data_IF_737142081422
#
_entry.id   IF_737142081422
#
_cell.length_a   1.000
_cell.length_b   1.000
_cell.length_c   1.000
_cell.angle_alpha   90.00
_cell.angle_beta   90.00
_cell.angle_gamma   90.00
#
_symmetry.space_group_name_H-M   'P 1'
#
loop_
_entity.id
_entity.type
_entity.pdbx_description
1 polymer ?
#
# COMPACT_ATOMS: atom_id res chain seq x y z
N UNK A 1 -0.58 -10.50 12.19
CA UNK A 1 -1.51 -10.78 12.35
C UNK A 1 -2.94 -10.50 11.33
N UNK A 2 -3.66 -11.28 11.03
CA UNK A 2 -4.33 -10.57 9.70
C UNK A 2 -5.81 -10.65 10.23
N UNK A 3 -6.09 -9.68 9.70
CA UNK A 3 -8.13 -9.03 9.87
C UNK A 3 -8.53 -8.98 8.30
N UNK A 4 -9.63 -9.45 8.38
CA UNK A 4 -10.49 -9.82 7.68
C UNK A 4 -11.04 -8.58 6.93
N UNK A 5 -11.39 -8.18 5.94
CA UNK A 5 -12.52 -6.69 5.61
C UNK A 5 -13.37 -7.47 4.52
N UNK A 6 -14.40 -7.27 4.02
CA UNK A 6 -15.39 -7.16 3.26
C UNK A 6 -14.68 -7.67 1.54
N UNK A 7 -13.28 -7.27 1.63
CA UNK A 7 -12.77 -6.91 0.15
C UNK A 7 -11.58 -7.78 -0.07
N UNK A 8 -11.10 -8.03 1.32
CA UNK A 8 -9.65 -8.65 1.33
C UNK A 8 -8.93 -8.87 2.67
N UNK A 9 -7.67 -8.77 2.81
CA UNK A 9 -7.64 -8.71 4.19
C UNK A 9 -5.94 -8.19 4.33
N UNK A 10 -5.73 -7.38 5.98
CA UNK A 10 -4.40 -6.58 5.75
C UNK A 10 -4.10 -7.30 7.04
N UNK A 11 -2.64 -7.76 6.78
CA UNK A 11 -1.66 -8.26 7.89
C UNK A 11 -1.00 -7.37 8.27
N UNK A 12 -0.60 -7.43 9.79
CA UNK A 12 0.13 -6.53 10.30
C UNK A 12 1.44 -7.37 9.78
N UNK A 13 2.52 -6.51 9.38
CA UNK A 13 4.04 -7.03 9.72
C UNK A 13 4.88 -6.80 9.96
N UNK A 14 4.37 -5.54 11.17
CA UNK A 14 5.35 -4.45 11.91
C UNK A 14 4.41 -3.97 12.34
N UNK A 15 4.36 -3.07 13.46
CA UNK A 15 3.76 -2.07 14.42
C UNK A 15 3.22 -1.08 13.40
N UNK A 16 4.24 -0.61 12.20
CA UNK A 16 3.91 0.39 11.71
C UNK A 16 4.17 -0.22 10.18
N UNK A 17 3.78 -1.05 9.95
CA UNK A 17 3.72 -2.28 8.13
C UNK A 17 2.74 -2.83 7.94
N UNK A 18 1.75 -2.49 7.28
CA UNK A 18 0.56 -3.47 6.54
C UNK A 18 0.92 -4.04 5.55
N UNK A 19 0.84 -5.34 5.47
CA UNK A 19 0.22 -5.74 3.82
C UNK A 19 -1.28 -5.77 3.52
N UNK A 20 -1.48 -5.27 2.38
CA UNK A 20 -2.60 -5.40 2.11
C UNK A 20 -2.74 -6.20 0.64
N UNK A 21 -3.79 -7.24 0.80
CA UNK A 21 -4.30 -8.37 -0.26
C UNK A 21 -5.04 -8.17 -0.41
N UNK A 22 -5.98 -7.79 -1.97
CA UNK A 22 -7.03 -8.05 -2.39
C UNK A 22 -7.66 -9.42 -3.02
N UNK A 23 -8.81 -9.43 -2.70
CA UNK A 23 -9.57 -10.49 -3.15
C UNK A 23 -9.83 -10.55 -4.89
N UNK A 24 -9.53 -11.45 -5.31
CA UNK A 24 -9.63 -11.75 -6.94
C UNK A 24 -10.64 -11.27 -7.83
N UNK A 25 -10.47 -10.37 -8.41
CA UNK A 25 -11.99 -9.93 -9.00
C UNK A 25 -12.59 -8.64 -8.93
N UNK A 26 -12.14 -8.75 -7.55
CA UNK A 26 -12.63 -7.15 -6.67
C UNK A 26 -12.35 -5.77 -8.24
N UNK A 27 -13.08 -4.82 -7.97
CA UNK A 27 -13.10 -3.35 -8.39
C UNK A 27 -12.98 -2.90 -7.04
N UNK A 28 -12.20 -2.37 -7.02
CA UNK A 28 -11.72 -1.22 -5.23
C UNK A 28 -12.28 0.05 -5.79
N UNK A 29 -13.32 0.07 -4.73
CA UNK A 29 -14.30 1.25 -4.75
C UNK A 29 -13.85 2.26 -4.00
N UNK A 30 -14.45 3.67 -3.90
CA UNK A 30 -14.47 4.72 -2.75
C UNK A 30 -15.03 4.12 -1.28
N UNK A 31 -15.63 3.34 -1.45
CA UNK A 31 -16.19 2.93 0.18
C UNK A 31 -15.11 1.74 0.72
N UNK A 32 -14.81 0.98 -0.21
CA UNK A 32 -14.01 0.14 0.18
C UNK A 32 -12.22 1.16 0.52
N UNK A 33 -11.61 2.31 -0.01
CA UNK A 33 -11.34 2.89 0.62
C UNK A 33 -11.25 3.56 1.34
N UNK A 34 -12.31 3.94 1.83
CA UNK A 34 -12.81 4.54 3.09
C UNK A 34 -12.90 3.33 4.35
N UNK A 35 -13.03 2.25 3.84
CA UNK A 35 -13.08 0.81 4.79
C UNK A 35 -11.62 0.79 5.39
N UNK A 36 -10.56 0.88 4.18
CA UNK A 36 -9.61 1.21 5.06
C UNK A 36 -9.02 1.91 5.58
N UNK A 37 -9.20 3.10 5.45
CA UNK A 37 -9.07 4.59 6.37
C UNK A 37 -9.43 4.10 7.90
N UNK A 38 -10.87 3.60 8.08
CA UNK A 38 -11.52 2.90 9.38
C UNK A 38 -10.45 2.44 10.17
N UNK A 39 -9.74 1.12 9.15
CA UNK A 39 -9.11 -0.07 9.68
C UNK A 39 -7.31 0.46 10.56
N UNK A 40 -7.18 1.85 9.40
CA UNK A 40 -5.62 2.35 9.74
C UNK A 40 -5.68 3.29 11.01
N UNK A 41 -6.52 3.82 10.95
CA UNK A 41 -6.59 4.45 12.26
C UNK A 41 -7.47 3.62 13.43
N UNK A 42 -7.87 2.46 13.45
CA UNK A 42 -8.29 1.69 14.61
C UNK A 42 -6.95 1.32 15.09
N UNK A 43 -5.91 0.60 13.78
CA UNK A 43 -5.23 -0.05 14.39
C UNK A 43 -3.32 0.47 14.14
N UNK A 44 -3.19 1.69 13.52
CA UNK A 44 -2.12 1.68 13.26
C UNK A 44 -1.78 3.05 13.97
N UNK A 45 -0.97 3.73 14.53
CA UNK A 45 -0.54 4.95 15.33
C UNK A 45 0.74 5.22 14.67
N UNK A 46 0.38 6.68 14.40
CA UNK A 46 1.63 7.42 13.58
C UNK A 46 1.87 6.74 12.58
N UNK A 47 3.10 6.99 11.56
CA UNK A 47 3.41 7.33 10.52
C UNK A 47 3.29 5.47 10.64
N UNK A 48 3.41 5.02 8.75
CA UNK A 48 3.25 3.67 8.92
C UNK A 48 3.63 3.51 7.01
N UNK A 49 4.05 2.79 6.84
CA UNK A 49 3.77 2.13 5.15
C UNK A 49 2.78 0.78 4.86
N UNK A 50 2.69 1.07 3.75
CA UNK A 50 1.85 0.19 2.88
C UNK A 50 2.52 -0.75 1.78
N UNK A 51 2.45 -2.45 2.22
CA UNK A 51 2.82 -3.11 1.24
C UNK A 51 1.50 -3.98 0.55
N UNK A 52 1.03 -3.32 -0.56
CA UNK A 52 0.39 -3.63 -1.43
C UNK A 52 0.74 -4.89 -1.83
N UNK A 53 0.56 -5.93 -1.89
CA UNK A 53 0.60 -7.82 -2.44
C UNK A 53 -0.88 -7.53 -3.54
N UNK A 54 -0.19 -7.93 -5.07
CA UNK A 54 -1.07 -7.93 -6.02
C UNK A 54 -0.88 -9.39 -6.13
N UNK A 55 -0.79 -10.46 -5.34
CA UNK A 55 -0.73 -11.71 -6.13
C UNK A 55 -2.55 -11.83 -6.61
N UNK A 56 -3.38 -11.34 -6.42
CA UNK A 56 -4.76 -11.80 -7.01
C UNK A 56 -4.83 -10.73 -7.79
N UNK A 57 -5.23 -10.47 -9.13
CA UNK A 57 -5.89 -9.64 -10.12
C UNK A 57 -7.42 -8.68 -9.97
N UNK A 58 -6.95 -7.60 -9.43
CA UNK A 58 -7.95 -6.90 -9.11
C UNK A 58 -7.65 -5.23 -9.89
N UNK A 59 -8.79 -4.13 -9.48
CA UNK A 59 -8.51 -2.85 -10.43
C UNK A 59 -9.39 -2.17 -9.38
N UNK A 60 -9.28 -1.21 -10.11
CA UNK A 60 -9.41 0.60 -8.74
C UNK A 60 -10.39 1.32 -10.03
N UNK A 61 -11.46 1.53 -9.25
CA UNK A 61 -12.22 2.80 -9.97
C UNK A 61 -11.88 3.95 -9.91
N UNK A 62 -12.08 4.70 -10.95
CA UNK A 62 -12.11 6.31 -11.06
C UNK A 62 -11.59 6.82 -9.54
N UNK A 63 -12.78 6.90 -8.83
CA UNK A 63 -12.77 7.29 -7.43
C UNK A 63 -11.67 7.15 -6.65
N UNK A 64 -11.55 5.43 -6.35
CA UNK A 64 -10.33 4.85 -5.75
C UNK A 64 -8.89 5.07 -6.01
N UNK A 65 -8.72 5.49 -7.22
CA UNK A 65 -7.75 5.68 -7.88
C UNK A 65 -7.29 7.17 -7.74
N UNK A 66 -8.22 8.55 -7.41
CA UNK A 66 -7.89 9.26 -6.44
C UNK A 66 -8.06 10.04 -5.52
N UNK A 67 -8.14 8.66 -4.34
CA UNK A 67 -8.25 8.56 -2.84
C UNK A 67 -7.30 7.70 -2.60
N UNK A 68 -6.85 6.78 -3.41
CA UNK A 68 -6.34 5.56 -2.13
C UNK A 68 -4.90 6.07 -2.09
N UNK A 69 -4.39 5.82 -0.49
CA UNK A 69 -3.15 6.29 -0.26
C UNK A 69 -2.70 7.35 0.24
N UNK A 70 -4.07 8.33 0.03
CA UNK A 70 -4.51 9.45 0.82
C UNK A 70 -4.78 9.49 2.50
N UNK A 71 -4.06 8.52 3.24
CA UNK A 71 -4.34 8.27 4.54
C UNK A 71 -3.63 9.30 5.45
N UNK A 72 -3.66 9.42 6.65
CA UNK A 72 -3.23 10.28 7.31
C UNK A 72 -1.90 9.11 7.63
N UNK A 73 -0.75 9.88 7.89
CA UNK A 73 0.51 9.31 8.70
C UNK A 73 1.08 8.27 7.50
N UNK A 74 0.43 7.56 6.37
CA UNK A 74 1.01 6.89 5.36
C UNK A 74 2.47 7.60 4.70
N UNK A 75 3.25 7.13 4.53
CA UNK A 75 4.51 7.52 4.40
C UNK A 75 5.13 7.10 3.36
N UNK A 76 4.89 5.70 3.23
CA UNK A 76 5.62 4.69 1.98
C UNK A 76 4.62 3.55 1.77
N UNK A 77 4.22 3.57 0.44
CA UNK A 77 4.03 2.66 -0.20
C UNK A 77 4.74 1.98 -1.41
N UNK A 78 4.89 0.47 -1.19
CA UNK A 78 5.26 -0.51 -1.85
C UNK A 78 4.50 -1.03 -2.66
N UNK A 79 4.76 -1.41 -4.05
CA UNK A 79 3.65 -2.54 -4.78
C UNK A 79 4.29 -3.91 -5.08
N UNK A 80 3.80 -4.86 -4.94
CA UNK A 80 4.34 -6.32 -5.13
C UNK A 80 3.51 -6.65 -6.36
N UNK A 81 4.04 -6.56 -7.82
CA UNK A 81 3.33 -7.31 -8.55
C UNK A 81 3.18 -8.41 -9.03
N UNK A 82 2.51 -9.15 -9.89
CA UNK A 82 3.08 -10.81 -10.39
C UNK A 82 2.58 -11.01 -11.43
N UNK A 83 2.22 -10.34 -12.79
CA UNK A 83 1.69 -10.11 -13.80
C UNK A 83 2.23 -8.65 -14.39
N UNK A 84 2.07 -9.12 -15.33
CA UNK A 84 2.46 -7.87 -16.34
C UNK A 84 1.31 -7.25 -16.28
N UNK A 85 -0.16 -7.42 -16.35
CA UNK A 85 -0.87 -6.23 -16.16
C UNK A 85 -1.42 -5.92 -14.53
N UNK A 86 -1.14 -6.70 -13.66
CA UNK A 86 -1.28 -6.07 -12.40
C UNK A 86 0.15 -4.43 -12.51
N UNK A 87 1.37 -4.86 -13.31
CA UNK A 87 2.57 -3.94 -13.43
C UNK A 87 2.33 -3.01 -14.24
N UNK A 88 1.32 -3.11 -14.95
CA UNK A 88 0.97 -1.85 -15.65
C UNK A 88 -0.52 -1.39 -15.22
N UNK A 89 -1.32 -1.94 -14.20
CA UNK A 89 -2.33 -1.14 -13.82
C UNK A 89 -1.41 -0.26 -12.36
N UNK A 90 -1.03 -0.67 -11.65
CA UNK A 90 0.34 0.42 -10.97
C UNK A 90 0.95 0.86 -11.63
N UNK A 91 1.09 0.94 -12.71
CA UNK A 91 2.04 2.07 -13.61
C UNK A 91 1.06 2.99 -13.98
N UNK A 92 -0.31 2.71 -14.21
CA UNK A 92 -1.65 3.92 -14.95
C UNK A 92 -1.61 4.67 -13.28
N UNK A 93 -1.78 3.85 -12.00
CA UNK A 93 -2.26 4.28 -10.91
C UNK A 93 -0.96 5.70 -10.82
N UNK A 94 0.16 5.30 -10.29
CA UNK A 94 1.65 6.50 -10.13
C UNK A 94 1.09 7.29 -11.25
N UNK A 95 0.83 7.04 -12.33
CA UNK A 95 0.30 8.40 -13.49
C UNK A 95 -0.53 9.22 -12.94
N UNK A 96 -1.46 8.68 -12.51
CA UNK A 96 -2.71 9.43 -12.20
C UNK A 96 -2.49 10.31 -10.73
N UNK A 97 -1.57 9.90 -9.72
CA UNK A 97 -1.26 10.36 -8.47
C UNK A 97 0.19 10.91 -8.66
N UNK A 98 0.90 11.03 -10.13
CA UNK A 98 1.86 11.90 -9.86
C UNK A 98 2.29 13.17 -9.62
N UNK A 99 0.99 13.88 -9.44
CA UNK A 99 1.25 15.42 -9.01
C UNK A 99 1.12 15.21 -7.43
N UNK A 100 1.05 14.47 -6.66
CA UNK A 100 0.85 13.86 -4.97
C UNK A 100 2.17 13.67 -4.80
N UNK A 101 3.29 13.42 -5.57
CA UNK A 101 4.47 12.87 -5.38
C UNK A 101 4.42 12.08 -3.88
N UNK A 102 3.56 11.26 -4.09
CA UNK A 102 3.37 10.11 -3.10
C UNK A 102 4.86 9.42 -2.97
N UNK A 103 5.25 8.69 -2.13
CA UNK A 103 6.37 8.12 -1.69
C UNK A 103 6.41 6.25 -2.39
N UNK A 104 6.55 5.78 -3.42
CA UNK A 104 5.88 4.34 -3.88
C UNK A 104 7.87 4.05 -4.58
N UNK A 105 7.03 2.27 -4.71
CA UNK A 105 8.49 1.75 -5.29
C UNK A 105 7.64 0.03 -6.23
N UNK A 106 8.02 0.25 -6.33
CA UNK A 106 7.63 -1.13 -7.23
C UNK A 106 8.22 -2.60 -7.30
N UNK A 107 8.22 -3.30 -7.05
CA UNK A 107 9.31 -4.95 -6.68
C UNK A 107 7.89 -6.19 -7.36
N UNK A 108 9.09 -6.85 -8.07
CA UNK A 108 8.21 -7.70 -9.01
C UNK A 108 7.91 -9.25 -7.91
N UNK A 109 6.93 -9.77 -7.73
CA UNK A 109 6.78 -11.01 -6.85
C UNK A 109 7.57 -12.21 -7.74
N UNK A 110 7.40 -12.37 -9.10
CA UNK A 110 7.44 -13.14 -10.05
C UNK A 110 8.98 -13.44 -9.66
N UNK A 111 9.70 -12.50 -9.06
CA UNK A 111 11.11 -12.30 -9.20
C UNK A 111 11.85 -12.36 -7.77
N UNK A 112 10.63 -12.77 -6.65
CA UNK A 112 10.65 -13.30 -5.63
C UNK A 112 11.60 -11.72 -4.00
N UNK A 113 10.56 -10.29 -4.97
CA UNK A 113 10.76 -9.10 -3.95
C UNK A 113 10.40 -8.62 -3.30
N UNK A 114 9.25 -9.94 -2.89
CA UNK A 114 8.28 -9.19 -1.52
C UNK A 114 9.39 -8.66 -0.34
N UNK A 115 10.58 -9.78 -0.30
CA UNK A 115 11.48 -9.50 1.16
C UNK A 115 11.98 -8.31 0.86
N UNK A 116 12.45 -7.59 -0.49
CA UNK A 116 13.28 -6.01 -0.99
C UNK A 116 12.18 -5.53 -0.72
N UNK A 117 11.02 -5.66 -0.98
CA UNK A 117 9.84 -4.46 -0.55
C UNK A 117 9.50 -3.94 0.65
N UNK A 118 9.45 -5.09 1.48
CA UNK A 118 9.32 -4.83 3.23
C UNK A 118 10.66 -4.15 3.48
N UNK A 119 11.85 -5.03 3.15
CA UNK A 119 12.76 -3.90 3.58
C UNK A 119 12.81 -2.64 3.13
N UNK A 120 12.69 -2.40 1.64
CA UNK A 120 12.46 -0.87 1.72
C UNK A 120 11.61 0.12 2.19
N UNK A 121 10.55 -0.31 3.09
CA UNK A 121 9.49 -0.07 3.48
C UNK A 121 10.21 0.55 5.03
N UNK A 122 11.14 -0.26 5.82
CA UNK A 122 11.81 -0.27 7.24
C UNK A 122 12.77 0.78 6.45
N UNK A 123 13.15 1.15 5.96
CA UNK A 123 14.24 2.34 5.38
C UNK A 123 13.67 3.45 5.57
N UNK A 124 12.46 2.97 4.81
CA UNK A 124 11.58 4.61 4.08
C UNK A 124 11.16 4.92 5.70
N UNK A 125 10.63 4.11 6.65
CA UNK A 125 10.20 4.47 7.78
C UNK A 125 11.19 5.29 8.98
N UNK A 126 12.39 4.51 8.99
CA UNK A 126 12.68 5.33 10.24
C UNK A 126 13.22 6.34 9.29
N UNK A 127 13.79 6.57 8.01
CA UNK A 127 13.91 7.67 7.11
C UNK A 127 13.11 8.78 7.96
N UNK A 128 11.89 8.24 7.96
CA UNK A 128 10.34 9.45 7.97
C UNK A 128 10.52 9.74 9.57
N UNK A 129 10.85 8.48 10.45
CA UNK A 129 10.62 8.83 11.79
C UNK A 129 11.97 9.28 12.72
N UNK A 130 13.18 9.78 11.78
CA UNK A 130 14.08 10.33 12.22
C UNK A 130 13.77 11.98 12.92
N UNK A 131 14.00 12.38 13.93
CA UNK A 131 13.18 13.95 14.08
C UNK A 131 14.34 14.84 13.62
N UNK A 132 13.85 16.07 13.59
CA UNK A 132 15.07 17.10 13.56
C UNK A 132 15.67 17.03 14.36
N UNK A 133 15.85 16.71 15.42
CA UNK A 133 16.53 16.62 16.79
C UNK A 133 18.37 15.92 16.26
N UNK A 134 18.13 15.17 15.25
CA UNK A 134 19.48 14.59 14.38
C UNK A 134 20.31 16.09 14.12
N UNK A 135 20.04 16.75 13.54
CA UNK A 135 20.49 17.78 13.73
C UNK A 135 21.29 18.66 14.54
#
# INVERSE_FOLDING_TARGET
MKHRLSFGYFTLLAENIVEVTIDEGIELSLEMVEECDVFFKAHIFGSFGMLINRINDYTYSYEAQLSIGSYEGLKAIAFVYYSDRSKVIVEELNLTRAYDKWNSCSFSGLELEWQQAFQWLKHELIGNEQPASQA
#
